data_IF_470765575539
#
_entry.id   IF_470765575539
#
_cell.length_a   1.000
_cell.length_b   1.000
_cell.length_c   1.000
_cell.angle_alpha   90.00
_cell.angle_beta   90.00
_cell.angle_gamma   90.00
#
_symmetry.space_group_name_H-M   'P 1'
#
loop_
_entity.id
_entity.type
_entity.pdbx_description
1 polymer ?
#
# COMPACT_ATOMS: atom_id res chain seq x y z
N UNK A 1 32.88 -43.37 42.07
CA UNK A 1 33.31 -41.61 42.31
C UNK A 1 32.24 -41.18 42.03
N UNK A 2 31.07 -40.32 42.38
CA UNK A 2 29.98 -39.62 42.07
C UNK A 2 29.20 -39.48 40.86
N UNK A 3 27.65 -39.57 41.04
CA UNK A 3 27.01 -38.38 41.70
C UNK A 3 26.48 -38.09 40.15
N UNK A 4 24.82 -38.08 40.62
CA UNK A 4 23.60 -37.11 40.26
C UNK A 4 23.45 -38.61 38.98
N UNK A 5 21.96 -39.03 39.01
CA UNK A 5 20.73 -38.40 39.67
C UNK A 5 20.13 -37.31 38.49
N UNK A 6 18.54 -37.87 38.03
CA UNK A 6 18.01 -36.79 37.46
C UNK A 6 16.98 -37.31 36.34
N UNK A 7 15.99 -38.52 36.56
CA UNK A 7 14.59 -38.52 35.94
C UNK A 7 13.92 -37.37 36.59
N UNK A 8 12.33 -37.15 36.29
CA UNK A 8 11.78 -37.42 34.51
C UNK A 8 10.98 -36.06 34.53
N UNK A 9 10.19 -36.02 33.55
CA UNK A 9 9.30 -35.26 33.05
C UNK A 9 9.11 -34.15 32.19
N UNK A 10 7.79 -34.59 31.10
CA UNK A 10 7.69 -33.00 30.25
C UNK A 10 7.17 -33.61 28.68
N UNK A 11 6.21 -34.32 28.85
CA UNK A 11 5.08 -34.39 27.68
C UNK A 11 4.59 -33.05 27.25
N UNK A 12 4.98 -31.91 26.81
CA UNK A 12 4.15 -31.15 26.18
C UNK A 12 4.24 -30.53 24.63
N UNK A 13 3.53 -30.82 24.06
CA UNK A 13 3.27 -30.39 22.19
C UNK A 13 3.43 -28.90 22.14
N UNK A 14 4.40 -28.51 21.87
CA UNK A 14 4.85 -27.25 21.59
C UNK A 14 4.39 -26.68 19.97
N UNK A 15 3.44 -26.10 20.24
CA UNK A 15 2.40 -25.46 18.89
C UNK A 15 3.60 -25.16 18.04
N UNK A 16 2.99 -25.52 16.73
CA UNK A 16 3.47 -24.71 15.26
C UNK A 16 2.98 -23.32 15.34
N UNK A 17 3.56 -22.45 15.72
CA UNK A 17 2.94 -20.70 15.65
C UNK A 17 2.99 -20.95 14.03
N UNK A 18 1.56 -20.63 13.32
CA UNK A 18 1.25 -20.35 12.34
C UNK A 18 1.35 -18.84 12.02
N UNK A 19 1.93 -18.61 11.29
CA UNK A 19 1.88 -17.18 10.99
C UNK A 19 0.06 -16.82 10.47
N UNK A 20 0.14 -15.56 11.59
CA UNK A 20 -1.12 -15.00 11.48
C UNK A 20 -1.24 -14.11 10.61
N UNK A 21 -2.58 -14.50 9.71
CA UNK A 21 -3.41 -13.43 9.16
C UNK A 21 -2.42 -13.00 7.27
N UNK A 22 -2.86 -13.70 6.65
CA UNK A 22 -2.48 -13.30 4.78
C UNK A 22 -3.76 -13.15 4.84
N UNK A 23 -3.78 -11.61 5.06
CA UNK A 23 -5.25 -10.90 4.22
C UNK A 23 -4.93 -11.38 2.69
N UNK A 24 -5.51 -11.43 1.57
CA UNK A 24 -5.37 -11.64 0.27
C UNK A 24 -4.19 -11.16 0.01
N UNK A 25 -3.08 -11.42 -0.47
CA UNK A 25 -1.82 -10.57 -1.24
C UNK A 25 -2.47 -9.75 -2.44
N UNK A 26 -3.16 -8.55 -2.33
CA UNK A 26 -3.89 -7.86 -3.50
C UNK A 26 -2.86 -7.73 -4.58
N UNK A 27 -3.67 -8.08 -5.32
CA UNK A 27 -2.60 -7.88 -6.58
C UNK A 27 -1.87 -6.47 -7.05
N UNK A 28 -2.42 -5.46 -6.16
CA UNK A 28 -1.55 -4.21 -5.60
C UNK A 28 0.05 -4.51 -5.08
N UNK A 29 -0.31 -4.89 -3.79
CA UNK A 29 1.30 -5.52 -3.44
C UNK A 29 1.96 -5.88 -4.51
N UNK A 30 2.14 -6.90 -5.05
CA UNK A 30 3.06 -7.84 -5.94
C UNK A 30 2.88 -7.01 -7.20
N UNK A 31 2.06 -5.84 -7.59
CA UNK A 31 2.61 -5.10 -8.36
C UNK A 31 3.52 -4.00 -8.03
N UNK A 32 3.55 -3.54 -6.87
CA UNK A 32 4.19 -2.47 -5.84
C UNK A 32 6.11 -3.39 -6.09
N UNK A 33 6.31 -4.67 -5.42
CA UNK A 33 7.44 -5.44 -5.36
C UNK A 33 7.83 -5.50 -6.69
N UNK A 34 6.93 -5.90 -8.49
CA UNK A 34 7.94 -5.52 -9.70
C UNK A 34 8.55 -4.45 -10.07
N UNK A 35 7.51 -2.88 -9.41
CA UNK A 35 8.23 -2.26 -9.91
C UNK A 35 9.14 -1.38 -8.45
N UNK A 36 10.26 -2.33 -7.81
CA UNK A 36 10.68 -1.86 -6.44
C UNK A 36 10.14 -0.81 -5.78
N UNK A 37 8.76 -1.16 -5.66
CA UNK A 37 7.81 0.31 -5.13
C UNK A 37 7.92 -0.42 -3.53
N UNK A 38 7.42 0.49 -2.60
CA UNK A 38 7.30 0.35 -1.50
C UNK A 38 5.20 0.44 -1.18
N UNK A 39 4.69 -0.66 -0.99
CA UNK A 39 3.53 -0.81 -0.67
C UNK A 39 2.68 0.05 0.55
N UNK A 40 2.89 1.59 0.51
CA UNK A 40 2.07 2.10 2.03
C UNK A 40 0.80 2.64 1.49
N UNK A 41 -0.06 3.07 2.67
CA UNK A 41 -1.53 3.14 2.88
C UNK A 41 -1.55 4.79 3.57
N UNK A 42 -2.48 5.73 3.24
CA UNK A 42 -2.60 6.82 4.06
C UNK A 42 -2.87 6.47 5.52
N UNK A 43 -3.62 5.44 6.15
CA UNK A 43 -3.56 5.09 6.90
C UNK A 43 -1.53 5.28 8.50
N UNK A 44 -1.09 4.85 7.55
CA UNK A 44 0.58 5.16 8.34
C UNK A 44 0.70 6.51 8.19
N UNK A 45 1.67 6.75 9.08
CA UNK A 45 1.79 8.35 9.30
C UNK A 45 2.77 8.89 8.53
N UNK A 46 2.53 10.17 8.02
CA UNK A 46 3.24 10.57 6.69
C UNK A 46 2.97 12.20 6.93
N UNK A 47 3.44 12.67 5.53
CA UNK A 47 3.45 14.01 5.84
C UNK A 47 1.79 14.74 5.63
N UNK A 48 1.96 15.73 6.39
CA UNK A 48 0.46 16.46 6.63
C UNK A 48 0.76 17.90 6.08
N UNK A 49 -0.30 18.38 5.03
CA UNK A 49 -0.26 19.57 4.54
C UNK A 49 -1.39 20.14 5.15
N UNK A 50 -0.76 21.38 5.93
CA UNK A 50 -1.28 22.47 6.79
C UNK A 50 -1.37 24.26 5.61
N UNK A 51 -3.05 24.39 6.41
CA UNK A 51 -2.80 25.93 5.33
C UNK A 51 -2.12 26.73 6.37
N UNK A 52 -1.26 27.66 5.60
CA UNK A 52 -0.71 28.59 6.40
C UNK A 52 -0.19 29.67 4.94
N UNK A 53 -1.04 31.31 5.80
CA UNK A 53 -1.34 32.22 5.49
C UNK A 53 -1.71 31.75 4.12
N UNK A 54 -1.34 32.66 2.88
CA UNK A 54 -2.01 32.23 1.41
C UNK A 54 -1.41 30.86 0.96
N UNK A 55 -0.60 29.85 1.40
CA UNK A 55 0.21 28.95 0.75
C UNK A 55 -0.21 27.50 1.87
N UNK A 56 0.35 27.05 1.83
CA UNK A 56 0.78 25.40 2.38
C UNK A 56 2.07 25.85 3.48
N UNK A 57 2.08 24.82 4.19
CA UNK A 57 3.39 23.95 4.92
C UNK A 57 2.66 22.59 5.42
N UNK A 58 3.87 22.34 5.16
CA UNK A 58 4.04 20.56 5.36
C UNK A 58 4.38 19.86 6.74
N UNK A 59 4.25 19.19 7.04
CA UNK A 59 4.72 18.98 8.42
C UNK A 59 4.96 17.01 8.44
N UNK A 60 6.22 16.81 8.56
CA UNK A 60 6.68 15.16 8.86
C UNK A 60 5.67 14.40 9.48
N UNK A 61 6.21 13.11 9.99
CA UNK A 61 5.47 12.26 11.07
C UNK A 61 5.58 12.76 12.53
N UNK A 62 7.09 13.40 12.55
CA UNK A 62 7.59 14.03 13.77
C UNK A 62 6.76 15.15 13.89
N UNK A 63 6.20 15.89 13.50
CA UNK A 63 6.05 17.25 13.25
C UNK A 63 6.77 18.34 13.40
N UNK A 64 8.03 17.53 12.66
CA UNK A 64 8.99 18.83 11.96
C UNK A 64 8.60 19.28 10.52
N UNK A 65 9.03 20.18 9.99
CA UNK A 65 9.37 20.75 9.18
C UNK A 65 9.85 19.66 7.78
N UNK A 66 9.32 19.46 6.95
CA UNK A 66 9.92 18.60 5.23
C UNK A 66 11.61 19.36 5.03
N UNK A 67 12.42 18.59 4.41
CA UNK A 67 13.92 19.26 3.86
C UNK A 67 13.13 19.75 2.31
N UNK A 68 14.00 20.11 1.60
CA UNK A 68 14.01 20.78 0.56
C UNK A 68 13.69 19.58 -0.55
N UNK A 69 14.69 18.42 -0.22
CA UNK A 69 14.51 17.69 -1.65
C UNK A 69 13.37 17.20 -1.43
N UNK A 70 12.21 16.68 0.10
CA UNK A 70 10.91 16.32 0.23
C UNK A 70 10.17 17.74 -0.32
N UNK A 71 10.11 18.76 -0.44
CA UNK A 71 9.57 20.16 -0.84
C UNK A 71 9.51 20.31 -2.26
N UNK A 72 10.65 19.71 -2.70
CA UNK A 72 10.29 19.30 -4.44
C UNK A 72 9.58 18.30 -5.01
N UNK A 73 10.31 17.22 -3.74
CA UNK A 73 9.19 16.14 -5.07
C UNK A 73 7.54 16.78 -4.51
N UNK A 74 7.27 16.88 -3.24
CA UNK A 74 5.98 17.53 -2.87
C UNK A 74 5.10 18.32 -4.01
N UNK A 75 6.16 19.69 -4.80
CA UNK A 75 5.90 20.32 -5.73
C UNK A 75 5.59 19.58 -7.03
N UNK A 76 6.12 18.72 -7.17
CA UNK A 76 6.34 17.69 -8.63
C UNK A 76 4.78 16.75 -8.62
N UNK A 77 4.03 16.42 -7.45
CA UNK A 77 3.10 15.93 -7.17
C UNK A 77 2.32 16.83 -8.05
N UNK A 78 1.88 18.39 -8.09
CA UNK A 78 1.02 18.90 -8.22
C UNK A 78 -0.79 18.58 -7.90
N UNK A 79 -0.22 18.68 -6.77
CA UNK A 79 -1.34 18.48 -5.47
C UNK A 79 -2.21 19.69 -5.58
N UNK A 80 -3.65 19.30 -5.88
CA UNK A 80 -4.46 20.47 -6.31
C UNK A 80 -4.32 21.36 -5.05
N UNK A 81 -4.89 22.25 -4.98
CA UNK A 81 -4.92 23.48 -4.22
C UNK A 81 -6.13 22.94 -3.02
N UNK A 82 -7.23 23.01 -3.97
CA UNK A 82 -8.28 22.99 -3.20
C UNK A 82 -8.59 21.49 -2.75
N UNK A 83 -7.47 20.23 -2.51
CA UNK A 83 -8.20 19.00 -1.77
C UNK A 83 -8.06 18.97 -0.17
N UNK A 84 -8.66 18.74 0.75
CA UNK A 84 -8.61 18.62 1.80
C UNK A 84 -8.35 17.14 2.47
N UNK A 85 -7.24 17.20 3.90
CA UNK A 85 -7.04 16.05 4.17
C UNK A 85 -5.84 15.37 3.63
N UNK A 86 -5.11 16.79 3.12
CA UNK A 86 -3.93 15.54 2.31
C UNK A 86 -2.93 15.27 2.88
N UNK A 87 -2.52 13.76 2.58
CA UNK A 87 -1.49 12.52 3.48
C UNK A 87 -0.60 12.68 2.32
N UNK A 88 0.65 12.15 2.17
CA UNK A 88 1.84 12.52 1.83
C UNK A 88 3.11 11.48 1.90
N UNK A 89 3.25 10.59 0.82
CA UNK A 89 4.01 9.53 1.88
C UNK A 89 5.18 9.49 1.90
N UNK A 90 5.94 9.42 3.40
CA UNK A 90 7.31 10.15 3.42
C UNK A 90 8.46 9.44 2.51
N UNK A 91 8.54 7.95 1.75
CA UNK A 91 8.82 7.69 0.71
C UNK A 91 8.36 7.89 -0.36
N UNK A 92 9.53 8.13 -0.94
CA UNK A 92 9.86 8.74 -2.37
C UNK A 92 9.54 7.78 -3.59
N UNK A 93 9.73 6.19 -2.80
CA UNK A 93 9.08 4.89 -3.58
C UNK A 93 8.07 4.27 -3.51
N UNK A 94 7.27 5.37 -2.37
CA UNK A 94 6.04 4.41 -1.97
C UNK A 94 4.51 4.32 -3.46
N UNK A 95 4.24 3.44 -3.72
CA UNK A 95 3.42 3.13 -4.81
C UNK A 95 2.05 4.46 -4.47
N UNK A 96 1.58 4.71 -3.98
CA UNK A 96 0.98 6.04 -3.37
C UNK A 96 1.74 7.34 -3.29
N UNK A 97 1.83 8.15 -3.90
CA UNK A 97 2.57 9.32 -3.33
C UNK A 97 1.68 10.57 -2.79
N UNK A 98 0.32 10.37 -2.75
CA UNK A 98 -0.53 11.72 -1.87
C UNK A 98 -1.88 11.05 -2.32
N UNK A 99 -2.43 11.65 -1.04
CA UNK A 99 -3.97 11.19 -0.87
C UNK A 99 -4.41 12.44 -0.75
N UNK A 100 -5.93 12.49 -0.59
CA UNK A 100 -6.49 13.82 -0.53
C UNK A 100 -8.37 13.93 -0.48
N UNK A 101 -8.85 14.77 -0.37
CA UNK A 101 -10.42 14.63 -0.60
C UNK A 101 -10.66 15.99 -1.51
N UNK A 102 -11.38 15.52 -2.86
CA UNK A 102 -11.97 16.83 -3.26
C UNK A 102 -13.08 17.80 -2.94
N UNK A 103 -13.32 18.44 -3.85
CA UNK A 103 -14.28 19.70 -3.07
C UNK A 103 -15.58 18.78 -3.10
N UNK A 104 -16.05 17.08 -3.92
CA UNK A 104 -17.42 16.43 -3.49
C UNK A 104 -16.87 15.32 -2.29
N UNK A 105 -15.71 15.43 -1.37
CA UNK A 105 -14.99 14.60 -0.36
C UNK A 105 -15.40 13.42 -0.90
N UNK A 106 -15.26 13.01 -2.06
CA UNK A 106 -13.93 12.02 -3.04
C UNK A 106 -12.89 11.94 -2.65
N UNK A 107 -11.95 10.42 -2.02
CA UNK A 107 -10.69 10.42 -1.78
C UNK A 107 -10.10 10.27 -3.30
N UNK A 108 -9.06 10.97 -3.55
CA UNK A 108 -7.97 11.38 -4.53
C UNK A 108 -6.77 10.91 -4.22
N UNK A 109 -6.37 10.23 -5.60
CA UNK A 109 -4.96 9.44 -5.04
C UNK A 109 -3.66 10.24 -6.59
N UNK A 110 -2.56 10.41 -5.84
CA UNK A 110 -1.20 11.02 -6.63
C UNK A 110 -0.48 9.28 -6.72
N UNK A 111 -0.48 8.47 -7.34
CA UNK A 111 0.66 7.60 -7.72
C UNK A 111 1.91 7.93 -8.02
N UNK A 112 2.97 7.51 -7.68
CA UNK A 112 4.36 7.32 -8.33
C UNK A 112 4.07 6.77 -9.90
N UNK A 113 4.85 7.20 -10.64
CA UNK A 113 5.47 7.31 -12.26
C UNK A 113 5.30 5.96 -12.22
N UNK A 114 6.46 5.28 -11.83
CA UNK A 114 6.32 3.40 -12.01
C UNK A 114 5.62 3.01 -11.87
N UNK A 115 4.57 2.91 -11.19
CA UNK A 115 3.29 1.96 -10.55
C UNK A 115 2.28 2.36 -11.53
N UNK A 116 2.07 3.54 -12.46
CA UNK A 116 1.15 3.46 -13.71
C UNK A 116 1.64 3.17 -14.71
N UNK A 117 3.17 2.53 -15.18
CA UNK A 117 3.46 1.97 -16.19
C UNK A 117 3.53 0.32 -15.82
N UNK A 118 3.65 0.04 -14.68
CA UNK A 118 3.27 -1.10 -14.49
C UNK A 118 2.24 -1.52 -14.24
N UNK A 119 1.22 -0.65 -13.79
CA UNK A 119 -0.25 -1.74 -13.26
C UNK A 119 -0.99 -1.70 -15.13
N UNK A 120 -0.58 -0.79 -15.84
CA UNK A 120 -0.80 -1.03 -17.28
C UNK A 120 -1.06 -2.24 -18.10
N UNK A 121 0.52 -2.96 -17.84
CA UNK A 121 0.43 -4.24 -18.28
C UNK A 121 -0.09 -5.25 -17.39
N UNK A 122 -0.19 -5.12 -16.34
CA UNK A 122 -0.88 -6.34 -15.77
C UNK A 122 -2.77 -6.38 -15.07
N UNK A 123 -3.22 -5.12 -15.97
CA UNK A 123 -4.56 -5.12 -16.25
C UNK A 123 -5.38 -6.22 -16.82
N UNK A 124 -4.19 -6.32 -18.19
CA UNK A 124 -4.86 -6.79 -19.21
C UNK A 124 -4.54 -8.69 -19.58
N UNK A 125 -3.67 -9.10 -18.51
CA UNK A 125 -3.16 -10.14 -18.75
C UNK A 125 -4.32 -11.45 -18.02
N UNK A 126 -4.88 -10.93 -17.61
CA UNK A 126 -6.00 -11.55 -16.60
C UNK A 126 -7.48 -11.31 -17.71
N UNK A 127 -7.37 -10.80 -18.87
CA UNK A 127 -8.16 -10.64 -19.95
C UNK A 127 -8.86 -12.14 -20.88
N UNK A 128 -7.17 -12.02 -21.11
CA UNK A 128 -7.36 -13.42 -22.53
C UNK A 128 -7.93 -14.72 -21.09
N UNK A 129 -7.49 -15.00 -20.42
CA UNK A 129 -7.86 -16.17 -19.35
C UNK A 129 -9.42 -16.19 -18.95
N UNK A 130 -9.99 -14.93 -18.50
CA UNK A 130 -10.88 -15.13 -18.41
C UNK A 130 -12.09 -15.03 -19.92
N UNK A 131 -11.60 -14.56 -20.86
CA UNK A 131 -12.38 -14.66 -22.25
C UNK A 131 -11.95 -15.89 -22.56
N UNK A 132 -11.44 -16.69 -21.97
CA UNK A 132 -11.12 -18.18 -22.52
C UNK A 132 -12.24 -18.78 -21.54
N UNK A 133 -12.64 -18.66 -20.55
CA UNK A 133 -12.85 -19.24 -19.52
C UNK A 133 -14.72 -19.11 -19.86
N UNK A 134 -15.22 -17.78 -20.22
CA UNK A 134 -16.43 -17.72 -20.85
C UNK A 134 -17.73 -18.42 -21.50
N UNK A 135 -17.11 -19.11 -22.20
CA UNK A 135 -17.64 -20.43 -22.85
C UNK A 135 -18.18 -21.41 -22.30
N UNK A 136 -17.60 -22.11 -21.22
CA UNK A 136 -17.82 -23.01 -20.39
C UNK A 136 -18.91 -22.53 -19.01
N UNK A 137 -18.71 -21.10 -18.55
CA UNK A 137 -19.67 -20.36 -17.65
C UNK A 137 -20.72 -20.39 -18.11
N UNK A 138 -20.49 -19.86 -19.81
CA UNK A 138 -22.24 -19.84 -20.53
C UNK A 138 -23.09 -21.46 -20.06
N UNK A 139 -21.96 -21.98 -20.81
CA UNK A 139 -22.65 -24.03 -20.96
C UNK A 139 -23.68 -24.12 -19.50
N UNK A 140 -22.72 -24.15 -17.99
CA UNK A 140 -23.52 -23.84 -17.18
C UNK A 140 -24.36 -23.17 -16.24
N UNK A 141 -24.41 -21.94 -16.76
CA UNK A 141 -25.65 -20.99 -16.63
C UNK A 141 -26.93 -21.26 -17.57
N UNK A 142 -26.73 -22.08 -18.90
CA UNK A 142 -27.99 -22.16 -19.46
C UNK A 142 -28.27 -23.90 -19.02
N UNK A 143 -27.46 -24.78 -18.56
CA UNK A 143 -28.01 -25.73 -17.82
C UNK A 143 -28.67 -25.88 -16.63
N UNK A 144 -28.98 -24.77 -15.35
CA UNK A 144 -28.79 -24.80 -14.07
C UNK A 144 -30.43 -23.60 -14.48
#
# INVERSE_FOLDING_TARGET
MLDKSGSPSGRSAGKEVAPKDGAPTNGSQASADRASLTYLTDAEPGIRRLRAGKGFSYKGPDGQGVDDDTMARIRALAIPPAWTDVWISPDADGHIQATGRDQRRRKQYRYHALWAEERDGVKYSGLVAFAESLPELRRQIDAD
#
